data_IF_860580631435
#
_entry.id   IF_860580631435
#
_cell.length_a   1.000
_cell.length_b   1.000
_cell.length_c   1.000
_cell.angle_alpha   90.00
_cell.angle_beta   90.00
_cell.angle_gamma   90.00
#
_symmetry.space_group_name_H-M   'P 1'
#
loop_
_entity.id
_entity.type
_entity.pdbx_description
1 polymer ?
#
# COMPACT_ATOMS: atom_id res chain seq x y z
N UNK A 1 3.68 -8.28 -8.43
CA UNK A 1 3.66 -10.12 -8.74
C UNK A 1 4.66 -10.75 -8.95
N UNK A 2 5.94 -9.99 -8.62
CA UNK A 2 7.47 -10.65 -8.84
C UNK A 2 7.92 -11.15 -7.90
N UNK A 3 7.07 -10.22 -6.53
CA UNK A 3 7.67 -10.86 -5.27
C UNK A 3 6.67 -11.97 -4.78
N UNK A 4 5.35 -11.91 -5.31
CA UNK A 4 4.21 -12.83 -4.77
C UNK A 4 4.36 -14.47 -5.48
N UNK A 5 4.86 -14.37 -6.52
CA UNK A 5 4.86 -15.51 -7.67
C UNK A 5 3.27 -15.98 -8.28
N UNK A 6 2.61 -15.02 -7.78
CA UNK A 6 1.61 -15.64 -8.61
C UNK A 6 0.65 -14.18 -9.77
N UNK A 7 0.93 -15.19 -10.74
CA UNK A 7 0.44 -14.70 -11.85
C UNK A 7 -1.14 -13.81 -12.16
N UNK A 8 -1.22 -13.12 -13.04
CA UNK A 8 -2.83 -12.32 -13.06
C UNK A 8 -3.55 -13.18 -12.84
N UNK A 9 -3.82 -14.35 -13.45
CA UNK A 9 -4.99 -15.26 -13.94
C UNK A 9 -5.28 -16.61 -12.54
N UNK A 10 -4.24 -16.44 -12.27
CA UNK A 10 -4.43 -17.65 -10.90
C UNK A 10 -4.97 -16.43 -9.87
N UNK A 11 -4.53 -15.57 -9.89
CA UNK A 11 -4.93 -14.00 -8.75
C UNK A 11 -6.31 -13.90 -9.13
N UNK A 12 -7.04 -13.73 -10.32
CA UNK A 12 -8.29 -13.78 -10.81
C UNK A 12 -9.16 -14.61 -9.80
N UNK A 13 -8.79 -15.80 -10.84
CA UNK A 13 -9.33 -17.34 -9.92
C UNK A 13 -9.38 -17.19 -8.66
N UNK A 14 -8.70 -16.76 -7.57
CA UNK A 14 -9.05 -17.31 -6.70
C UNK A 14 -9.23 -15.72 -5.24
N UNK A 15 -9.23 -14.43 -6.13
CA UNK A 15 -9.73 -13.75 -5.48
C UNK A 15 -11.39 -12.98 -5.85
N UNK A 16 -11.74 -13.71 -7.00
CA UNK A 16 -13.10 -13.54 -7.67
C UNK A 16 -13.03 -12.14 -8.34
N UNK A 17 -12.06 -11.65 -8.59
CA UNK A 17 -11.92 -10.09 -9.72
C UNK A 17 -11.57 -10.98 -11.02
N UNK A 18 -12.33 -9.43 -11.59
CA UNK A 18 -11.89 -10.58 -13.30
C UNK A 18 -10.90 -9.94 -13.42
N UNK A 19 -10.13 -10.69 -14.24
CA UNK A 19 -8.80 -10.63 -15.03
C UNK A 19 -8.22 -9.10 -15.65
N UNK A 20 -9.07 -9.33 -16.37
CA UNK A 20 -9.30 -7.89 -16.94
C UNK A 20 -9.10 -6.53 -15.81
N UNK A 21 -9.97 -6.93 -15.04
CA UNK A 21 -9.93 -5.45 -13.87
C UNK A 21 -8.54 -5.44 -13.24
N UNK A 22 -7.95 -6.66 -12.85
CA UNK A 22 -6.65 -6.71 -12.38
C UNK A 22 -5.38 -6.02 -13.39
N UNK A 23 -5.57 -6.49 -14.49
CA UNK A 23 -4.42 -5.70 -15.40
C UNK A 23 -5.08 -4.56 -15.95
N UNK A 24 -6.22 -3.84 -15.60
CA UNK A 24 -6.33 -2.32 -15.95
C UNK A 24 -5.85 -1.68 -14.64
N UNK A 25 -6.04 -2.41 -13.26
CA UNK A 25 -5.72 -1.49 -11.71
C UNK A 25 -3.80 -1.77 -12.08
N UNK A 26 -3.15 -2.78 -12.49
CA UNK A 26 -1.68 -3.02 -12.37
C UNK A 26 -1.33 -2.42 -13.45
N UNK A 27 -1.52 -1.72 -14.38
CA UNK A 27 -1.54 -0.74 -15.67
C UNK A 27 -1.80 0.83 -15.20
N UNK A 28 -2.29 0.87 -13.92
CA UNK A 28 -2.90 2.60 -13.30
C UNK A 28 -4.06 2.61 -14.27
N UNK A 29 -4.73 2.26 -15.18
CA UNK A 29 -5.80 2.79 -15.89
C UNK A 29 -6.91 2.72 -15.03
N UNK A 30 -6.89 2.29 -14.07
CA UNK A 30 -8.11 2.40 -13.19
C UNK A 30 -8.21 2.11 -11.73
N UNK A 31 -8.92 3.16 -11.02
CA UNK A 31 -8.91 2.63 -9.69
C UNK A 31 -9.88 1.88 -8.80
N UNK A 32 -9.31 0.81 -7.83
CA UNK A 32 -10.36 0.01 -7.69
C UNK A 32 -11.17 0.27 -6.44
N UNK A 33 -12.33 -0.24 -6.36
CA UNK A 33 -13.13 0.31 -4.76
C UNK A 33 -12.33 -0.73 -3.96
N UNK A 34 -12.90 -0.18 -2.52
CA UNK A 34 -12.16 -1.02 -1.36
C UNK A 34 -12.65 -2.28 -1.11
N UNK A 35 -14.01 -3.14 -1.55
CA UNK A 35 -14.50 -4.08 -1.48
C UNK A 35 -12.97 -5.21 -2.28
N UNK A 36 -13.01 -4.63 -3.60
CA UNK A 36 -11.91 -5.22 -4.66
C UNK A 36 -10.64 -5.09 -3.80
N UNK A 37 -10.07 -3.89 -3.41
CA UNK A 37 -8.55 -3.57 -2.47
C UNK A 37 -8.96 -4.80 -1.38
N UNK A 38 -9.90 -5.38 -0.47
CA UNK A 38 -9.76 -6.29 0.63
C UNK A 38 -9.60 -7.76 0.00
N UNK A 39 -10.75 -7.97 -1.18
CA UNK A 39 -10.34 -9.59 -1.78
C UNK A 39 -8.79 -9.60 -2.06
N UNK A 40 -8.39 -8.78 -2.82
CA UNK A 40 -6.72 -8.85 -3.02
C UNK A 40 -6.24 -9.19 -2.15
N UNK A 41 -6.56 -8.36 -1.10
CA UNK A 41 -5.26 -8.55 0.23
C UNK A 41 -5.85 -9.47 1.11
N UNK A 42 -6.68 -9.82 0.96
CA UNK A 42 -6.97 -11.18 2.06
C UNK A 42 -6.59 -12.27 1.04
N UNK A 43 -6.85 -12.13 -0.57
CA UNK A 43 -5.78 -13.79 -1.03
C UNK A 43 -4.19 -13.63 -1.50
N UNK A 44 -3.59 -12.27 -1.39
CA UNK A 44 -2.31 -12.28 -1.50
C UNK A 44 -2.02 -12.74 0.00
N UNK A 45 -2.76 -12.83 1.21
CA UNK A 45 -2.01 -13.01 2.55
C UNK A 45 -1.35 -11.59 2.71
N UNK A 46 -1.34 -10.11 2.14
CA UNK A 46 -0.69 -9.21 2.62
C UNK A 46 -1.17 -7.97 2.18
N UNK A 47 -0.93 -7.00 3.07
CA UNK A 47 -1.74 -5.20 2.46
C UNK A 47 -0.90 -5.15 1.52
N UNK A 48 -1.82 -4.38 0.49
CA UNK A 48 -1.49 -3.97 -0.92
C UNK A 48 -1.03 -2.08 -0.32
N UNK A 49 -2.05 -1.80 -0.04
CA UNK A 49 -2.07 -0.29 0.56
C UNK A 49 -0.68 -0.17 1.58
N UNK A 50 -0.26 1.03 1.62
CA UNK A 50 0.95 1.07 3.19
C UNK A 50 -0.01 1.51 4.25
N UNK A 51 -0.31 0.74 5.06
CA UNK A 51 -0.49 0.41 6.46
C UNK A 51 0.53 1.05 7.07
N UNK A 52 0.50 2.40 7.75
CA UNK A 52 1.35 2.93 8.78
C UNK A 52 1.50 2.27 10.10
N UNK A 53 1.55 0.89 9.20
CA UNK A 53 3.02 0.06 10.48
C UNK A 53 4.17 1.15 10.72
N UNK A 54 3.89 2.77 11.18
CA UNK A 54 4.49 3.21 11.94
C UNK A 54 5.85 2.73 12.69
N UNK A 55 6.58 1.59 12.13
CA UNK A 55 8.05 1.20 13.01
C UNK A 55 8.92 2.34 12.90
N UNK A 56 8.20 3.08 14.72
CA UNK A 56 8.97 4.66 14.56
C UNK A 56 10.15 3.83 14.79
N UNK A 57 11.08 4.71 13.98
CA UNK A 57 12.43 4.55 14.36
C UNK A 57 12.30 5.77 14.99
N UNK A 58 13.31 5.04 16.29
CA UNK A 58 14.02 6.03 16.94
C UNK A 58 13.89 7.10 16.64
N UNK A 59 13.49 8.58 16.62
CA UNK A 59 13.85 9.61 16.57
C UNK A 59 15.43 9.90 17.64
N UNK A 60 16.36 10.13 16.60
CA UNK A 60 17.77 10.01 17.92
C UNK A 60 17.37 11.38 18.94
N UNK A 61 17.82 11.68 19.57
CA UNK A 61 17.20 13.18 20.48
C UNK A 61 17.72 14.35 19.26
N UNK A 62 18.57 14.15 18.87
CA UNK A 62 19.39 15.51 18.01
C UNK A 62 18.65 15.40 16.57
N UNK A 63 17.58 14.74 15.92
CA UNK A 63 16.60 14.72 14.89
C UNK A 63 15.66 15.47 15.42
N UNK A 64 14.56 15.41 16.39
CA UNK A 64 13.41 15.86 17.44
C UNK A 64 14.16 17.40 17.79
N UNK A 65 15.30 17.53 18.00
CA UNK A 65 16.00 18.89 18.35
C UNK A 65 15.91 20.15 16.69
N UNK A 66 16.47 19.27 16.05
CA UNK A 66 16.39 20.29 14.79
C UNK A 66 15.41 20.46 14.27
N UNK A 67 13.94 19.74 14.42
CA UNK A 67 12.48 19.87 13.97
C UNK A 67 12.27 20.69 14.84
N UNK A 68 12.38 21.33 16.04
CA UNK A 68 11.86 22.09 17.10
C UNK A 68 12.17 23.22 16.79
N UNK A 69 13.83 23.68 15.92
CA UNK A 69 14.31 24.87 16.07
C UNK A 69 13.87 25.33 14.76
N UNK A 70 13.33 24.60 13.75
CA UNK A 70 12.85 25.57 12.37
C UNK A 70 11.53 26.19 12.34
N UNK A 71 10.60 26.23 13.46
CA UNK A 71 9.43 26.91 12.94
C UNK A 71 9.36 28.17 14.25
N UNK A 72 10.12 29.32 13.76
CA UNK A 72 9.04 30.66 14.23
C UNK A 72 8.08 30.83 13.74
N UNK A 73 7.20 30.81 15.10
CA UNK A 73 5.57 31.12 14.59
C UNK A 73 5.68 32.69 14.68
N UNK A 74 5.25 33.26 13.21
CA UNK A 74 5.43 34.73 13.54
C UNK A 74 4.04 35.15 13.50
N UNK A 75 3.56 35.58 14.15
CA UNK A 75 2.35 36.09 14.73
C UNK A 75 1.63 37.32 13.96
#
# INVERSE_FOLDING_TARGET
MAETGIGQRPLALASGVAHTTIGRILAGTVLCDIGTLAHLEYTLGRPLWPRTSSRRRPRTAKEVERAVATKPIDL
#
